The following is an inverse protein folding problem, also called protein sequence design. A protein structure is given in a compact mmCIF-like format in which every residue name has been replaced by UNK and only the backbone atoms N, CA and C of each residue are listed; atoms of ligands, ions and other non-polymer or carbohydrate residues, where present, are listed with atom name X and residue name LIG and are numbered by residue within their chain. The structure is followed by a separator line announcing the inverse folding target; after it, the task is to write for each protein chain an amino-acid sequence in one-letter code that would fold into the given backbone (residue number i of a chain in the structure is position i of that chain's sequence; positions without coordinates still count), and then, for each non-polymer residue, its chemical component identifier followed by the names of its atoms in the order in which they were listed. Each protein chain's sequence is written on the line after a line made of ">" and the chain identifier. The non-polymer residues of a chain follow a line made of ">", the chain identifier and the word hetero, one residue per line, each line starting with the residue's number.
data_IF_893930870086
#
_entry.id   IF_893930870086
#
_cell.length_a   1.000
_cell.length_b   1.000
_cell.length_c   1.000
_cell.angle_alpha   90.00
_cell.angle_beta   90.00
_cell.angle_gamma   90.00
#
_symmetry.space_group_name_H-M   'P 1'
#
loop_
_entity.id
_entity.type
_entity.pdbx_description
1 polymer ?
#
# COMPACT_ATOMS: atom_id res chain seq x y z
N UNK A 1 -18.16 17.94 7.95
CA UNK A 1 -17.52 18.46 6.49
C UNK A 1 -18.26 18.01 5.39
N UNK A 2 -18.57 18.32 4.46
CA UNK A 2 -18.48 17.60 3.34
C UNK A 2 -17.45 16.94 2.64
N UNK A 3 -17.08 15.92 2.13
CA UNK A 3 -16.07 15.22 1.16
C UNK A 3 -16.52 15.83 0.18
N UNK A 4 -14.97 15.83 -0.52
CA UNK A 4 -15.11 15.57 -2.24
C UNK A 4 -14.81 14.34 -2.88
N UNK A 5 -15.89 13.93 -3.51
CA UNK A 5 -15.26 12.83 -4.46
C UNK A 5 -15.22 12.07 -5.80
N UNK A 6 -14.07 12.03 -5.95
CA UNK A 6 -13.74 12.34 -7.28
C UNK A 6 -13.05 10.86 -8.04
N UNK A 7 -14.35 10.05 -9.19
CA UNK A 7 -14.51 8.61 -9.86
C UNK A 7 -13.61 8.96 -10.92
N UNK A 8 -12.75 8.19 -11.36
CA UNK A 8 -11.87 8.53 -12.76
C UNK A 8 -11.88 6.83 -12.75
N UNK A 9 -12.51 6.49 -13.87
CA UNK A 9 -12.98 5.22 -14.85
C UNK A 9 -13.44 5.44 -16.34
N UNK A 10 -12.84 4.78 -17.38
CA UNK A 10 -13.03 4.37 -18.77
C UNK A 10 -14.40 4.58 -18.86
N UNK A 11 -15.36 3.83 -18.15
CA UNK A 11 -16.75 3.12 -18.50
C UNK A 11 -17.49 4.04 -17.55
N UNK A 12 -18.02 4.64 -18.26
CA UNK A 12 -19.22 5.77 -18.05
C UNK A 12 -20.19 4.70 -17.24
N UNK A 13 -20.96 3.54 -17.30
CA UNK A 13 -21.49 2.60 -16.69
C UNK A 13 -20.91 2.42 -15.22
N UNK A 14 -19.73 2.01 -15.14
CA UNK A 14 -19.01 1.43 -13.97
C UNK A 14 -19.06 3.08 -12.75
N UNK A 15 -18.44 4.44 -13.39
CA UNK A 15 -18.72 5.55 -13.31
C UNK A 15 -20.03 5.87 -12.21
N UNK A 16 -21.23 5.81 -13.17
CA UNK A 16 -22.54 6.17 -12.53
C UNK A 16 -22.65 4.91 -11.34
N UNK A 17 -22.40 3.59 -11.45
CA UNK A 17 -22.89 2.51 -10.77
C UNK A 17 -21.88 2.95 -9.14
N UNK A 18 -21.06 3.39 -9.34
CA UNK A 18 -20.24 4.06 -7.99
C UNK A 18 -21.19 5.21 -7.40
N UNK A 19 -21.18 5.94 -8.03
CA UNK A 19 -21.69 6.84 -7.79
C UNK A 19 -23.16 6.44 -7.24
N UNK A 20 -24.10 5.56 -7.67
CA UNK A 20 -24.94 5.22 -6.89
C UNK A 20 -25.25 4.74 -5.75
N UNK A 21 -23.79 4.35 -5.66
CA UNK A 21 -24.09 3.39 -4.69
C UNK A 21 -22.99 4.11 -3.42
N UNK A 22 -22.42 5.53 -3.69
CA UNK A 22 -21.91 6.38 -2.84
C UNK A 22 -23.24 7.07 -2.57
N UNK A 23 -23.80 7.37 -3.16
CA UNK A 23 -25.10 8.28 -2.92
C UNK A 23 -26.31 7.75 -1.87
N UNK A 24 -26.36 6.00 -2.27
CA UNK A 24 -26.25 5.19 -1.12
C UNK A 24 -26.06 5.31 0.77
N UNK A 25 -24.91 5.77 0.23
CA UNK A 25 -24.29 5.37 1.83
C UNK A 25 -24.70 7.35 2.81
N UNK A 26 -25.08 6.54 3.62
CA UNK A 26 -25.37 7.92 4.99
C UNK A 26 -23.82 8.86 4.84
N UNK A 27 -23.53 9.36 3.82
CA UNK A 27 -22.46 10.24 4.30
C UNK A 27 -21.92 11.29 3.52
N UNK A 28 -21.56 12.33 4.27
CA UNK A 28 -21.37 13.65 2.99
C UNK A 28 -20.45 14.09 2.19
N UNK A 29 -20.85 13.53 1.48
CA UNK A 29 -19.95 13.33 0.35
C UNK A 29 -20.67 14.12 -1.28
N UNK A 30 -20.10 15.06 -1.54
CA UNK A 30 -19.44 15.76 -3.25
C UNK A 30 -19.21 14.78 -4.21
N UNK A 31 -19.87 14.24 -4.97
CA UNK A 31 -19.49 13.28 -5.75
C UNK A 31 -19.42 13.80 -7.00
N UNK A 32 -18.15 13.41 -7.96
CA UNK A 32 -17.49 13.83 -9.10
C UNK A 32 -17.57 12.89 -10.20
N UNK A 33 -17.27 12.99 -11.29
CA UNK A 33 -17.70 11.77 -12.17
C UNK A 33 -16.44 12.00 -13.31
N UNK A 34 -15.83 12.86 -13.91
CA UNK A 34 -15.40 13.94 -14.30
C UNK A 34 -14.22 13.22 -15.03
N UNK A 35 -13.73 12.42 -15.12
CA UNK A 35 -12.28 11.68 -15.30
C UNK A 35 -12.29 10.01 -15.98
N UNK A 36 -12.62 10.39 -17.68
CA UNK A 36 -13.02 9.28 -18.00
C UNK A 36 -11.57 8.68 -19.04
N UNK A 37 -10.26 9.08 -18.86
CA UNK A 37 -8.78 8.99 -19.08
C UNK A 37 -7.74 9.58 -18.02
N UNK A 38 -6.76 9.10 -18.92
CA UNK A 38 -5.37 9.58 -17.61
C UNK A 38 -5.68 11.00 -17.80
N UNK A 39 -5.55 11.76 -18.98
CA UNK A 39 -5.57 13.08 -19.33
C UNK A 39 -6.88 14.29 -18.43
N UNK A 40 -8.15 13.53 -18.24
CA UNK A 40 -9.26 13.84 -17.92
C UNK A 40 -9.08 14.15 -16.44
N UNK A 41 -8.36 12.81 -16.10
CA UNK A 41 -8.12 12.54 -14.41
C UNK A 41 -7.40 13.71 -13.48
N UNK A 42 -6.32 13.93 -15.11
CA UNK A 42 -4.97 15.08 -13.82
C UNK A 42 -5.95 16.18 -14.33
N UNK A 43 -6.55 16.71 -15.09
CA UNK A 43 -7.13 18.07 -15.30
C UNK A 43 -8.01 17.92 -14.02
N UNK A 44 -9.25 16.52 -13.93
CA UNK A 44 -10.06 17.43 -12.94
C UNK A 44 -9.24 17.00 -11.63
N UNK A 45 -8.37 16.27 -11.22
CA UNK A 45 -8.08 16.50 -9.63
C UNK A 45 -7.12 17.85 -9.22
N UNK A 46 -6.70 18.37 -10.34
CA UNK A 46 -5.81 19.76 -10.19
C UNK A 46 -7.09 20.50 -10.47
N UNK A 47 -8.36 20.67 -11.01
CA UNK A 47 -9.46 21.54 -11.05
C UNK A 47 -9.80 21.36 -9.37
N UNK A 48 -10.60 20.03 -9.09
CA UNK A 48 -11.22 19.90 -8.25
C UNK A 48 -10.91 19.96 -7.52
N UNK A 49 -9.41 19.64 -6.42
CA UNK A 49 -8.48 19.70 -5.92
C UNK A 49 -9.80 18.57 -4.69
N UNK A 50 -9.81 17.29 -4.88
CA UNK A 50 -10.80 16.58 -4.43
C UNK A 50 -9.76 15.59 -2.77
N UNK A 51 -10.54 15.25 -2.26
CA UNK A 51 -10.75 14.91 -0.55
C UNK A 51 -10.29 13.02 -1.18
N UNK A 52 -10.61 12.64 -1.93
CA UNK A 52 -10.58 11.16 -2.28
C UNK A 52 -11.01 11.15 -3.93
N UNK A 53 -9.83 10.36 -4.08
CA UNK A 53 -10.25 9.69 -5.68
C UNK A 53 -9.98 8.08 -5.33
N UNK A 54 -10.89 7.95 -6.44
CA UNK A 54 -11.11 6.45 -7.00
C UNK A 54 -10.91 6.12 -8.37
N UNK A 55 -10.13 5.42 -8.27
CA UNK A 55 -9.81 5.49 -9.61
C UNK A 55 -9.23 4.09 -10.13
N UNK A 56 -9.68 3.97 -11.49
CA UNK A 56 -9.69 2.85 -12.05
C UNK A 56 -8.19 2.46 -12.57
N UNK A 57 -7.65 1.49 -13.15
CA UNK A 57 -5.76 1.27 -13.20
C UNK A 57 -5.83 1.26 -14.84
N UNK A 58 -6.57 0.63 -15.83
CA UNK A 58 -7.01 0.87 -16.81
C UNK A 58 -7.58 1.30 -17.66
N UNK A 59 -6.79 2.45 -18.88
CA UNK A 59 -7.53 3.66 -19.30
C UNK A 59 -7.15 3.72 -20.43
N UNK A 60 -7.77 4.04 -21.18
CA UNK A 60 -7.69 3.89 -23.17
C UNK A 60 -6.30 4.60 -23.41
N UNK A 61 -5.86 5.86 -22.91
CA UNK A 61 -4.99 6.17 -22.53
C UNK A 61 -3.50 6.05 -21.74
N UNK A 62 -3.63 5.32 -21.00
CA UNK A 62 -2.66 4.76 -20.33
C UNK A 62 -3.32 4.41 -18.87
N UNK A 63 -2.70 4.02 -17.56
CA UNK A 63 -2.59 3.67 -16.56
C UNK A 63 -3.11 4.94 -15.31
N UNK A 64 -3.67 4.02 -14.32
CA UNK A 64 -4.48 5.43 -13.03
C UNK A 64 -2.62 5.47 -12.12
N UNK A 65 -1.90 4.90 -12.49
CA UNK A 65 -0.52 5.18 -11.86
C UNK A 65 -0.05 6.02 -13.12
N UNK A 66 -0.59 6.47 -13.57
CA UNK A 66 0.64 7.71 -14.97
C UNK A 66 -0.45 9.07 -14.44
N UNK A 67 -2.24 8.80 -13.78
CA UNK A 67 -2.54 9.90 -13.28
C UNK A 67 -1.80 10.47 -12.27
N UNK A 68 -1.40 9.73 -11.59
CA UNK A 68 -0.82 9.85 -10.19
C UNK A 68 0.59 10.36 -10.29
N UNK A 69 1.33 10.18 -11.11
CA UNK A 69 2.74 10.96 -11.89
C UNK A 69 2.46 12.00 -12.10
N UNK A 70 1.20 12.67 -13.27
CA UNK A 70 0.76 13.65 -13.97
C UNK A 70 0.80 14.91 -12.41
N UNK A 71 -0.02 14.29 -11.65
CA UNK A 71 -0.55 15.31 -10.39
C UNK A 71 0.36 15.98 -10.00
N UNK A 72 0.64 16.88 -9.69
CA UNK A 72 1.43 18.12 -8.68
C UNK A 72 1.38 17.62 -7.41
N UNK A 73 -0.15 18.05 -7.04
CA UNK A 73 0.32 17.91 -5.89
C UNK A 73 -1.20 16.66 -5.12
N UNK A 74 -0.43 16.30 -4.06
CA UNK A 74 -1.23 14.17 -3.97
C UNK A 74 -1.92 14.70 -2.08
N UNK A 75 -2.62 15.88 -2.09
CA UNK A 75 -3.21 16.03 -0.97
C UNK A 75 -4.48 15.33 -0.67
N UNK A 76 -4.89 14.26 -1.32
CA UNK A 76 -5.76 12.93 -1.44
C UNK A 76 -5.82 12.10 -0.79
N UNK A 77 -6.66 11.34 -0.14
CA UNK A 77 -6.46 9.50 -0.21
C UNK A 77 -6.99 8.96 -1.46
N UNK A 78 -6.37 7.84 -1.68
CA UNK A 78 -6.40 7.01 -3.29
C UNK A 78 -7.01 5.51 -3.23
N UNK A 79 -7.89 5.18 -3.66
CA UNK A 79 -9.06 3.89 -3.67
C UNK A 79 -8.50 3.70 -4.63
N UNK A 80 -8.06 2.46 -5.30
CA UNK A 80 -8.18 1.93 -6.77
C UNK A 80 -9.37 1.05 -6.82
N UNK A 81 -10.25 0.85 -7.99
CA UNK A 81 -11.13 0.21 -8.22
C UNK A 81 -10.99 -0.44 -9.48
N UNK A 82 -10.70 -1.77 -9.55
CA UNK A 82 -9.98 -2.47 -10.93
C UNK A 82 -10.94 -3.83 -10.86
N UNK A 83 -10.31 -4.08 -12.40
CA UNK A 83 -10.55 -5.33 -12.74
C UNK A 83 -9.25 -6.68 -12.34
N UNK A 84 -8.30 -5.77 -12.39
CA UNK A 84 -6.80 -6.71 -12.24
C UNK A 84 -6.06 -6.69 -11.03
N UNK A 85 -6.17 -8.02 -10.35
CA UNK A 85 -5.43 -8.30 -9.31
C UNK A 85 -3.91 -7.64 -9.20
N UNK A 86 -3.61 -8.09 -10.33
CA UNK A 86 -1.61 -7.53 -10.34
C UNK A 86 -0.91 -6.72 -9.50
N UNK A 87 -2.04 -5.21 -10.31
CA UNK A 87 -1.55 -4.11 -9.63
C UNK A 87 -1.90 -3.49 -8.32
N UNK A 88 -2.87 -4.24 -7.52
CA UNK A 88 -2.79 -4.28 -5.97
C UNK A 88 -1.31 -4.16 -5.20
N UNK A 89 -0.27 -4.60 -5.87
CA UNK A 89 1.30 -4.46 -5.30
C UNK A 89 1.75 -3.05 -5.88
N UNK A 90 1.25 -2.49 -6.91
CA UNK A 90 1.81 -1.08 -7.28
C UNK A 90 0.86 -0.39 -6.97
N UNK A 91 -0.02 -0.37 -6.44
CA UNK A 91 -1.17 0.46 -5.35
C UNK A 91 -0.50 1.13 -4.44
N UNK A 92 0.48 0.22 -3.19
CA UNK A 92 0.84 0.41 -2.20
C UNK A 92 2.38 0.87 -2.53
N UNK A 93 2.84 0.68 -3.25
CA UNK A 93 4.31 2.12 -3.61
C UNK A 93 3.39 3.56 -3.81
N UNK A 94 2.13 3.44 -4.56
CA UNK A 94 2.13 4.97 -4.00
C UNK A 94 0.61 5.41 -2.93
N UNK A 95 1.22 4.83 -2.16
CA UNK A 95 0.67 4.97 -0.48
C UNK A 95 -1.02 4.86 -0.48
N UNK A 96 -1.60 4.26 -1.71
CA UNK A 96 -2.63 4.11 -1.98
C UNK A 96 -4.23 3.53 -0.53
N UNK A 97 -4.85 4.05 -0.20
CA UNK A 97 -5.90 3.46 1.14
C UNK A 97 -6.09 2.46 0.73
N UNK A 98 -6.89 2.01 0.10
CA UNK A 98 -7.41 0.93 -0.54
C UNK A 98 -7.33 0.29 -1.69
N UNK A 99 -7.66 -1.14 -2.07
CA UNK A 99 -7.70 -1.67 -3.37
C UNK A 99 -8.78 -2.86 -3.69
N UNK A 100 -9.97 -2.22 -4.52
CA UNK A 100 -11.35 -2.95 -4.70
C UNK A 100 -10.93 -3.44 -5.72
N UNK A 101 -11.48 -5.00 -5.58
CA UNK A 101 -11.71 -5.69 -7.26
C UNK A 101 -12.84 -5.22 -7.65
N UNK A 102 -12.89 -5.19 -8.61
CA UNK A 102 -13.98 -5.53 -9.46
C UNK A 102 -14.80 -6.79 -10.05
N UNK A 103 -15.90 -7.43 -9.38
CA UNK A 103 -17.16 -7.01 -9.07
C UNK A 103 -17.19 -5.98 -7.85
N UNK A 104 -17.46 -4.36 -7.70
CA UNK A 104 -17.48 -3.67 -6.77
C UNK A 104 -18.50 -4.12 -5.60
N UNK A 105 -17.97 -4.72 -4.08
CA UNK A 105 -18.72 -4.64 -2.98
C UNK A 105 -19.22 -3.31 -2.38
N UNK A 106 -20.66 -3.16 -2.07
CA UNK A 106 -21.07 -2.47 -1.45
C UNK A 106 -20.61 -1.89 -0.11
N UNK A 107 -20.18 -2.97 0.60
CA UNK A 107 -19.73 -2.64 2.18
C UNK A 107 -18.38 -2.81 2.17
N UNK A 108 -17.39 -3.12 1.34
CA UNK A 108 -16.33 -3.26 0.70
C UNK A 108 -15.70 -1.48 0.53
N UNK A 109 -16.39 -0.91 -0.18
CA UNK A 109 -16.72 0.34 -0.79
C UNK A 109 -16.70 1.48 0.25
N UNK A 110 -18.02 1.18 0.95
CA UNK A 110 -18.27 1.86 1.97
C UNK A 110 -17.57 1.97 3.08
N UNK A 111 -16.66 0.93 3.45
CA UNK A 111 -15.55 0.39 4.52
C UNK A 111 -14.08 1.59 4.13
N UNK A 112 -13.87 1.82 3.11
CA UNK A 112 -12.60 2.25 2.24
C UNK A 112 -13.10 3.74 2.02
N UNK A 113 -14.06 4.31 1.81
CA UNK A 113 -14.79 5.69 1.80
C UNK A 113 -14.60 5.78 3.05
N UNK A 114 -14.79 5.09 4.78
CA UNK A 114 -15.36 5.92 5.71
C UNK A 114 -14.06 5.87 6.09
N UNK A 115 -12.87 5.00 5.65
CA UNK A 115 -11.40 4.53 6.55
C UNK A 115 -10.76 6.31 5.95
N UNK A 116 -10.69 6.57 5.01
CA UNK A 116 -10.63 7.61 3.76
C UNK A 116 -11.00 8.98 4.86
N UNK A 117 -12.31 9.20 5.13
CA UNK A 117 -12.85 10.42 5.65
C UNK A 117 -12.43 10.62 7.24
N UNK A 118 -12.09 9.35 7.94
CA UNK A 118 -11.00 9.75 8.97
C UNK A 118 -10.07 9.88 9.49
N UNK A 119 -9.10 9.04 8.44
CA UNK A 119 -7.60 10.08 8.04
C UNK A 119 -8.10 11.47 7.45
N UNK A 120 -8.59 11.69 6.75
CA UNK A 120 -8.96 12.95 6.50
C UNK A 120 -8.90 14.03 7.15
N UNK A 121 -9.60 14.01 8.42
CA UNK A 121 -10.14 14.21 9.75
C UNK A 121 -8.91 14.58 10.18
N UNK A 122 -8.26 13.32 10.82
CA UNK A 122 -6.91 13.08 11.62
C UNK A 122 -5.59 14.41 11.03
N UNK A 123 -5.94 14.27 9.97
CA UNK A 123 -4.62 15.04 9.20
C UNK A 123 -5.20 16.75 9.63
N UNK A 124 -6.32 17.14 9.80
CA UNK A 124 -6.59 18.50 9.75
C UNK A 124 -6.48 18.96 11.62
N UNK A 125 -6.53 17.90 12.59
CA UNK A 125 -6.72 18.62 13.98
C UNK A 125 -4.83 18.39 14.20
N UNK A 126 -4.28 17.71 13.64
CA UNK A 126 -2.78 17.13 13.52
C UNK A 126 -2.07 18.69 13.22
N UNK A 127 -2.64 19.59 12.35
CA UNK A 127 -1.86 20.92 12.06
C UNK A 127 -2.07 21.92 13.07
N UNK A 128 -2.82 21.62 14.45
CA UNK A 128 -2.75 22.73 15.60
C UNK A 128 -2.18 21.69 16.66
N UNK A 129 -1.90 20.45 16.74
CA UNK A 129 -0.91 19.99 17.36
C UNK A 129 0.64 19.59 17.27
N UNK A 130 0.56 19.94 15.56
CA UNK A 130 2.08 19.71 15.47
C UNK A 130 3.05 20.14 16.15
N UNK A 131 2.77 21.32 16.75
CA UNK A 131 3.64 22.19 17.30
C UNK A 131 4.13 21.96 18.75
N UNK A 132 3.24 20.08 19.25
CA UNK A 132 3.42 20.17 20.53
C UNK A 132 4.32 18.22 20.48
N UNK A 133 3.91 17.20 19.28
CA UNK A 133 3.98 15.89 19.31
C UNK A 133 4.72 15.49 18.35
N UNK A 134 6.28 15.62 18.30
CA UNK A 134 6.90 15.16 17.08
C UNK A 134 7.42 13.43 17.61
N UNK A 135 6.11 13.01 17.66
CA UNK A 135 6.40 11.65 18.19
C UNK A 135 4.96 10.57 18.10
N UNK A 136 4.22 10.99 17.24
CA UNK A 136 3.00 9.72 16.86
C UNK A 136 2.46 9.80 15.45
N UNK A 137 2.98 9.57 14.51
CA UNK A 137 2.54 9.09 13.30
C UNK A 137 1.77 8.04 13.73
N UNK A 138 0.27 7.95 13.57
CA UNK A 138 -0.27 6.96 13.30
C UNK A 138 0.10 6.12 11.99
N UNK A 139 0.46 4.51 12.08
CA UNK A 139 0.81 4.14 10.90
C UNK A 139 0.00 3.43 10.40
N UNK A 140 -0.61 3.75 9.35
CA UNK A 140 -1.80 3.41 8.72
C UNK A 140 -1.14 1.74 7.71
N UNK A 141 -1.92 1.12 8.56
CA UNK A 141 -1.83 -0.50 8.81
C UNK A 141 -1.72 -0.93 7.32
N UNK A 142 -0.74 -1.21 6.51
CA UNK A 142 -0.67 -1.65 4.83
C UNK A 142 -1.01 -3.01 5.20
N UNK A 143 -1.62 -3.13 4.08
CA UNK A 143 -2.27 -4.95 4.28
C UNK A 143 -1.45 -5.27 2.59
N UNK A 144 -0.75 -6.66 3.24
CA UNK A 144 -0.54 -7.65 1.74
C UNK A 144 -1.36 -8.44 1.44
N UNK A 145 -1.62 -8.77 0.32
CA UNK A 145 -2.23 -10.24 -0.67
C UNK A 145 -1.71 -11.24 -0.34
N UNK A 146 -1.64 -11.90 -0.07
CA UNK A 146 -0.66 -13.54 -0.01
C UNK A 146 -2.16 -14.33 -0.57
N UNK A 147 -1.33 -14.89 -2.12
CA UNK A 147 -2.08 -16.51 -2.85
C UNK A 147 -1.34 -17.52 -2.35
N UNK A 148 -1.93 -18.10 -1.91
CA UNK A 148 -1.84 -19.67 -1.69
C UNK A 148 -2.22 -20.59 -3.00
N UNK A 149 -2.25 -21.77 -3.26
CA UNK A 149 -3.16 -22.58 -4.00
C UNK A 149 -4.82 -22.64 -3.30
N UNK A 150 -4.32 -22.98 -1.75
CA UNK A 150 -5.81 -22.97 -1.08
C UNK A 150 -6.34 -21.61 -0.76
N UNK A 151 -5.69 -20.77 -0.59
CA UNK A 151 -6.11 -19.87 0.55
C UNK A 151 -5.70 -18.61 -0.21
N UNK A 152 -6.44 -17.30 0.15
CA UNK A 152 -6.32 -15.70 0.21
C UNK A 152 -6.07 -15.30 1.77
N UNK A 153 -4.67 -14.93 2.07
CA UNK A 153 -4.41 -14.18 3.32
C UNK A 153 -4.16 -12.66 3.21
N UNK A 154 -5.17 -11.68 3.46
CA UNK A 154 -4.55 -10.49 3.89
C UNK A 154 -3.90 -9.92 4.97
N UNK A 155 -2.79 -9.47 4.68
CA UNK A 155 -1.92 -10.03 6.02
C UNK A 155 -1.32 -7.75 6.11
N UNK A 156 -0.66 -7.94 7.62
CA UNK A 156 -0.24 -6.31 7.69
C UNK A 156 1.11 -6.45 7.19
N UNK A 157 1.49 -5.28 6.45
CA UNK A 157 3.09 -5.28 6.27
C UNK A 157 4.01 -5.36 7.31
N UNK A 158 3.20 -4.59 8.43
CA UNK A 158 3.75 -4.36 9.63
C UNK A 158 4.48 -6.01 10.66
N UNK A 159 2.98 -6.92 10.42
CA UNK A 159 3.41 -8.44 10.89
C UNK A 159 4.26 -9.00 10.28
N UNK A 160 4.45 -8.70 9.14
CA UNK A 160 5.72 -9.92 8.55
C UNK A 160 7.28 -9.09 9.08
N UNK A 161 7.42 -10.43 9.42
CA UNK A 161 9.20 -10.64 10.02
C UNK A 161 10.17 -10.58 9.14
N UNK A 162 10.22 -11.57 8.64
CA UNK A 162 10.84 -11.55 7.62
C UNK A 162 10.17 -12.83 6.27
N UNK A 163 10.63 -12.55 4.80
CA UNK A 163 10.61 -13.87 4.17
C UNK A 163 11.60 -14.33 3.31
N UNK A 164 11.77 -15.58 3.13
CA UNK A 164 12.78 -16.73 2.67
C UNK A 164 12.09 -17.13 1.06
N UNK A 165 13.62 -17.01 0.42
CA UNK A 165 13.30 -17.78 -0.99
C UNK A 165 13.29 -19.45 -0.85
N UNK A 166 12.46 -19.74 -1.67
CA UNK A 166 12.47 -21.76 -1.85
C UNK A 166 12.12 -21.61 -3.31
N UNK A 167 13.52 -21.67 -4.23
CA UNK A 167 13.28 -21.76 -5.62
C UNK A 167 12.44 -20.58 -5.85
N UNK A 168 11.26 -21.13 -6.49
CA UNK A 168 10.14 -20.06 -7.25
C UNK A 168 8.87 -19.77 -6.65
N UNK A 169 8.96 -20.04 -5.30
CA UNK A 169 8.42 -19.78 -3.92
C UNK A 169 8.87 -18.87 -3.19
N UNK A 170 8.15 -17.90 -2.64
CA UNK A 170 8.34 -16.92 -1.09
C UNK A 170 7.66 -17.73 0.08
N UNK A 171 8.37 -17.80 0.66
CA UNK A 171 7.84 -18.28 2.28
C UNK A 171 7.55 -16.51 3.36
N UNK A 172 6.89 -16.39 3.64
CA UNK A 172 6.26 -15.14 4.65
C UNK A 172 5.87 -15.89 6.38
N UNK A 173 7.02 -15.12 6.87
CA UNK A 173 7.16 -15.34 8.33
C UNK A 173 6.35 -14.63 8.63
N UNK A 174 5.54 -14.61 9.84
CA UNK A 174 4.30 -13.50 10.38
C UNK A 174 4.78 -13.47 11.95
N UNK A 175 4.42 -12.29 12.97
CA UNK A 175 4.89 -12.17 14.13
C UNK A 175 3.91 -12.83 14.96
N UNK A 176 3.15 -13.76 14.34
CA UNK A 176 1.69 -14.83 15.08
C UNK A 176 2.25 -15.62 14.85
N UNK A 177 3.80 -16.23 14.35
CA UNK A 177 4.41 -17.54 13.75
C UNK A 177 4.11 -18.09 13.14
N UNK A 178 2.95 -17.58 12.03
CA UNK A 178 2.59 -18.30 11.36
C UNK A 178 3.40 -18.08 9.67
N UNK A 179 3.71 -19.17 9.16
CA UNK A 179 4.23 -19.31 7.97
C UNK A 179 3.28 -19.59 6.43
N UNK A 180 3.49 -18.48 5.79
CA UNK A 180 2.84 -18.63 4.50
C UNK A 180 3.71 -18.84 3.31
N UNK A 181 3.68 -19.72 2.78
CA UNK A 181 4.10 -19.98 1.26
C UNK A 181 3.43 -19.31 -0.08
N UNK A 182 3.90 -18.83 -0.61
CA UNK A 182 2.98 -17.95 -1.77
C UNK A 182 4.15 -18.32 -3.27
N UNK A 183 3.49 -18.34 -4.61
CA UNK A 183 3.89 -18.97 -5.54
C UNK A 183 4.62 -17.78 -6.27
N UNK A 184 5.10 -17.01 -6.01
CA UNK A 184 6.16 -16.17 -6.25
C UNK A 184 7.35 -15.56 -5.86
N UNK A 185 8.33 -15.20 -6.71
CA UNK A 185 9.62 -15.16 -6.96
C UNK A 185 10.29 -14.14 -4.89
N UNK A 186 11.43 -14.41 -4.22
CA UNK A 186 11.84 -13.30 -3.34
C UNK A 186 12.08 -12.28 -3.90
N UNK A 187 12.50 -12.09 -5.82
CA UNK A 187 12.64 -10.95 -5.99
C UNK A 187 11.63 -10.12 -6.48
N UNK A 188 10.54 -10.22 -6.62
CA UNK A 188 8.96 -9.74 -6.86
C UNK A 188 8.42 -8.45 -5.36
N UNK A 189 8.85 -9.49 -4.29
CA UNK A 189 8.65 -9.14 -3.25
C UNK A 189 9.41 -8.10 -2.79
N UNK A 190 10.84 -8.19 -3.13
CA UNK A 190 11.98 -7.03 -2.69
C UNK A 190 11.68 -5.85 -3.88
N UNK A 191 10.96 -5.93 -5.02
CA UNK A 191 10.50 -5.12 -5.30
C UNK A 191 9.34 -4.43 -5.12
N UNK A 192 8.58 -4.69 -4.69
CA UNK A 192 7.14 -5.47 -3.81
C UNK A 192 7.56 -3.87 -2.41
N UNK A 193 8.58 -4.42 -1.77
CA UNK A 193 8.60 -4.46 -0.30
C UNK A 193 9.42 -3.06 -0.10
N UNK A 194 9.93 -2.37 -1.51
CA UNK A 194 10.99 -1.46 -1.70
C UNK A 194 10.36 0.15 -1.15
N UNK A 195 10.87 0.10 -0.08
CA UNK A 195 10.35 1.35 0.75
C UNK A 195 9.51 1.67 1.75
N UNK A 196 9.61 0.45 2.11
CA UNK A 196 8.48 -0.08 3.37
C UNK A 196 9.05 -0.37 4.04
N UNK A 197 10.55 -0.11 4.86
CA UNK A 197 10.96 -0.75 6.13
C UNK A 197 12.12 -2.25 5.63
N UNK A 198 11.91 -2.51 4.40
CA UNK A 198 12.12 -4.11 4.23
C UNK A 198 13.80 -3.76 3.10
N UNK A 199 14.33 -4.80 3.86
CA UNK A 199 15.98 -4.56 3.22
C UNK A 199 16.33 -5.92 3.16
N UNK A 200 16.56 -6.64 1.67
CA UNK A 200 17.55 -7.48 1.16
C UNK A 200 18.53 -7.89 1.48
N UNK A 201 18.81 -8.60 2.98
CA UNK A 201 20.01 -9.02 3.43
C UNK A 201 20.57 -10.01 2.56
N UNK A 202 20.40 -11.28 1.96
CA UNK A 202 20.93 -12.23 0.94
C UNK A 202 20.05 -12.11 -0.21
N UNK A 203 20.33 -13.44 -0.86
CA UNK A 203 19.85 -13.65 -2.10
C UNK A 203 18.75 -14.42 -1.72
N UNK A 204 18.76 -15.37 -0.78
CA UNK A 204 17.52 -15.88 -0.32
C UNK A 204 16.82 -15.14 0.62
N UNK A 205 16.88 -14.13 1.27
CA UNK A 205 16.33 -13.56 2.83
C UNK A 205 16.08 -11.81 2.44
N UNK A 206 15.10 -11.92 2.78
CA UNK A 206 14.50 -10.10 2.70
C UNK A 206 13.88 -10.03 4.05
N UNK A 207 14.63 -9.06 5.28
CA UNK A 207 13.55 -8.70 6.19
C UNK A 207 13.17 -7.41 6.34
N UNK A 208 12.29 -7.44 7.29
CA UNK A 208 11.74 -6.19 7.83
C UNK A 208 12.83 -5.33 9.16
N UNK A 209 13.23 -4.21 8.48
CA UNK A 209 14.39 -3.42 9.21
C UNK A 209 13.38 -3.32 10.69
N UNK A 210 12.41 -2.99 10.91
CA UNK A 210 11.64 -2.69 12.43
C UNK A 210 11.74 -3.90 13.04
N UNK A 211 11.76 -5.28 12.41
CA UNK A 211 12.23 -6.22 13.35
C UNK A 211 13.75 -7.11 13.99
N UNK A 212 14.56 -5.76 13.20
CA UNK A 212 16.09 -6.39 13.72
C UNK A 212 16.20 -6.01 15.02
N UNK A 213 16.84 -6.68 15.80
CA UNK A 213 17.36 -6.49 17.23
C UNK A 213 18.41 -6.23 17.54
N UNK A 214 19.90 -6.83 16.41
CA UNK A 214 21.05 -6.80 16.69
C UNK A 214 21.76 -7.28 15.83
N UNK A 215 23.05 -6.80 15.60
CA UNK A 215 23.75 -7.33 13.95
C UNK A 215 24.88 -8.70 14.60
N UNK A 216 24.67 -10.03 14.82
CA UNK A 216 25.84 -10.58 15.37
C UNK A 216 27.43 -10.46 14.55
N UNK A 217 28.79 -10.56 14.59
CA UNK A 217 30.23 -9.95 13.96
C UNK A 217 30.21 -11.60 13.91
N UNK A 218 29.96 -12.35 14.25
CA UNK A 218 30.54 -13.83 14.27
C UNK A 218 30.17 -14.34 13.40
N UNK A 219 30.85 -15.93 12.80
CA UNK A 219 30.80 -16.56 11.72
C UNK A 219 30.49 -15.87 10.28
N UNK A 220 31.08 -14.73 10.07
CA UNK A 220 30.79 -14.57 8.52
C UNK A 220 29.70 -12.83 8.87
N UNK A 221 29.24 -12.59 9.97
CA UNK A 221 28.09 -11.98 10.00
C UNK A 221 26.34 -12.05 10.42
N UNK A 222 25.63 -12.04 11.10
CA UNK A 222 24.51 -12.38 11.08
C UNK A 222 23.23 -11.35 11.97
N UNK A 223 22.28 -11.23 10.92
CA UNK A 223 21.17 -10.02 11.50
C UNK A 223 20.18 -11.24 12.61
N UNK A 224 20.51 -10.63 13.51
CA UNK A 224 19.62 -11.70 14.54
C UNK A 224 18.11 -10.38 15.08
N UNK A 225 17.06 -11.62 14.93
CA UNK A 225 15.55 -10.76 14.50
C UNK A 225 15.05 -10.59 16.12
N UNK A 226 14.10 -9.85 16.33
CA UNK A 226 13.30 -10.07 17.40
C UNK A 226 12.69 -11.16 17.95
N UNK A 227 12.45 -11.97 16.97
CA UNK A 227 11.95 -13.13 17.13
C UNK A 227 13.17 -14.67 17.65
N UNK A 228 14.67 -13.98 17.31
CA UNK A 228 15.89 -14.78 17.59
C UNK A 228 16.22 -15.43 16.48
N UNK A 229 15.51 -15.12 15.18
CA UNK A 229 15.93 -15.98 14.00
C UNK A 229 17.12 -15.16 13.65
N UNK A 230 18.10 -16.05 13.47
CA UNK A 230 19.36 -15.72 12.69
C UNK A 230 19.79 -15.62 10.85
N UNK A 231 19.74 -14.30 10.55
CA UNK A 231 20.04 -14.16 9.10
C UNK A 231 21.05 -13.97 8.40
N UNK A 232 21.75 -14.72 7.77
CA UNK A 232 22.77 -14.32 6.94
C UNK A 232 23.18 -12.96 6.25
N UNK A 233 23.91 -11.87 6.79
CA UNK A 233 23.80 -10.82 5.32
C UNK A 233 25.37 -10.83 4.31
N UNK A 234 24.94 -10.94 3.32
CA UNK A 234 25.47 -10.90 2.42
C UNK A 234 26.72 -9.64 2.35
N UNK A 235 28.08 -10.27 2.75
CA UNK A 235 29.43 -8.76 2.55
C UNK A 235 29.31 -7.82 1.80
N UNK A 236 28.80 -8.50 0.25
CA UNK A 236 28.56 -7.17 -0.32
C UNK A 236 26.90 -5.83 -0.23
N UNK A 237 26.29 -6.65 0.93
CA UNK A 237 24.67 -5.61 1.32
C UNK A 237 25.19 -5.23 2.69
N UNK A 238 26.23 -5.61 3.24
CA UNK A 238 26.85 -4.85 4.78
C UNK A 238 27.01 -3.25 4.68
N UNK A 239 27.25 -2.68 3.50
CA UNK A 239 27.27 -1.31 3.79
C UNK A 239 26.25 -0.56 3.58
N UNK A 240 25.31 -0.98 2.91
CA UNK A 240 23.72 -0.28 2.71
C UNK A 240 22.73 -1.18 3.56
N UNK A 241 22.93 -1.75 4.36
CA UNK A 241 22.35 -2.86 5.61
C UNK A 241 22.28 -1.21 6.47
N UNK A 242 23.53 -1.12 6.53
CA UNK A 242 23.69 0.04 8.47
C UNK A 242 23.61 1.28 7.84
N UNK A 243 23.28 1.33 6.35
CA UNK A 243 22.84 2.98 6.27
C UNK A 243 21.30 3.27 6.37
N UNK A 244 20.80 1.84 6.03
CA UNK A 244 19.59 1.44 6.07
C UNK A 244 18.83 1.67 7.60
N UNK A 245 19.49 1.01 8.42
CA UNK A 245 19.46 1.19 9.98
C UNK A 245 19.37 2.47 10.47
N UNK A 246 20.69 3.54 9.88
CA UNK A 246 20.72 4.79 10.40
C UNK A 246 19.90 5.51 9.86
N UNK A 247 18.48 5.29 9.01
CA UNK A 247 17.17 6.24 8.63
C UNK A 247 15.97 5.45 9.43
N UNK A 248 16.29 4.38 10.30
CA UNK A 248 14.98 4.24 11.18
C UNK A 248 14.58 5.66 11.98
#
# INVERSE_FOLDING_TARGET
>A
MTRKVLIIDDEKPTREFIRKMLESFDLKLEIYTDGESVQSGIEAIENLKPDIVLLDIQMPDGNGFDVLKGVSNKSFEIIFITAYQEFAVQAIKFSALDYILKPIDAEELKNAVINAMQLLSHKKDDQQIQALQNNIQPHLKRKLVLKTQESIFVVEIDDIVHCEADKNYTFFYLNDGKKILVSKTLKDYDTLLSGLQFFRVHQSHLINLNCVERYDKHDGGSVILKDGTAIPLSPVKKEQFFKSLDQL
#
